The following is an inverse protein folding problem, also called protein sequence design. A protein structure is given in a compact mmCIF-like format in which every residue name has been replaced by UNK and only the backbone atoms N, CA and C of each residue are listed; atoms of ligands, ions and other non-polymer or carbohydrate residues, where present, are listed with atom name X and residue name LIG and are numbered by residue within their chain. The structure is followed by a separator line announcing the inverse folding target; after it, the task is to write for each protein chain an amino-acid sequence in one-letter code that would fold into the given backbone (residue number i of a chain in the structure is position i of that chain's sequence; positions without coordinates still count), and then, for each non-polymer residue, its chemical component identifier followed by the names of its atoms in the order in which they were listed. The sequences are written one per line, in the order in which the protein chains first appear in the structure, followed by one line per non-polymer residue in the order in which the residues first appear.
data_IF_447435837461
#
_entry.id   IF_447435837461
#
_cell.length_a   1.000
_cell.length_b   1.000
_cell.length_c   1.000
_cell.angle_alpha   90.00
_cell.angle_beta   90.00
_cell.angle_gamma   90.00
#
_symmetry.space_group_name_H-M   'P 1'
#
loop_
_entity.id
_entity.type
_entity.pdbx_description
1 polymer ?
#
# COMPACT_ATOMS: atom_id res chain seq x y z
N UNK A 1 -16.27 -12.31 -11.61
CA UNK A 1 -15.38 -11.98 -10.16
C UNK A 1 -13.43 -12.26 -11.18
N UNK A 2 -13.23 -10.80 -11.11
CA UNK A 2 -11.79 -10.47 -11.13
C UNK A 2 -10.74 -11.31 -9.81
N UNK A 3 -9.77 -12.32 -10.64
CA UNK A 3 -8.85 -12.90 -9.72
C UNK A 3 -7.73 -12.11 -8.74
N UNK A 4 -8.32 -11.73 -7.98
CA UNK A 4 -7.40 -10.71 -7.02
C UNK A 4 -6.46 -11.72 -7.01
N UNK A 5 -4.80 -11.49 -7.16
CA UNK A 5 -3.80 -12.28 -7.01
C UNK A 5 -2.95 -11.73 -5.53
N UNK A 6 -3.18 -12.85 -4.60
CA UNK A 6 -2.37 -12.37 -3.41
C UNK A 6 -1.20 -12.73 -3.54
N UNK A 7 -0.59 -13.13 -4.65
CA UNK A 7 0.65 -13.76 -4.92
C UNK A 7 1.56 -13.01 -5.07
N UNK A 8 2.86 -12.68 -5.07
CA UNK A 8 3.75 -12.23 -5.99
C UNK A 8 3.83 -11.96 -7.32
N UNK A 9 3.16 -11.10 -8.12
CA UNK A 9 3.30 -11.13 -9.48
C UNK A 9 4.68 -11.26 -10.61
N UNK A 10 4.48 -12.21 -11.45
CA UNK A 10 6.32 -12.01 -12.24
C UNK A 10 5.99 -10.50 -12.71
N UNK A 11 7.40 -10.14 -13.26
CA UNK A 11 7.30 -8.87 -14.47
C UNK A 11 7.95 -9.22 -15.18
N UNK A 12 7.63 -9.24 -16.23
CA UNK A 12 7.76 -9.36 -17.83
C UNK A 12 8.62 -8.39 -18.24
N UNK A 13 8.93 -8.42 -19.59
CA UNK A 13 9.27 -7.27 -20.33
C UNK A 13 8.55 -7.36 -21.82
N UNK A 14 8.02 -6.32 -22.38
CA UNK A 14 8.00 -5.86 -23.84
C UNK A 14 9.13 -4.70 -24.31
N UNK A 15 9.92 -4.92 -25.07
CA UNK A 15 11.09 -4.34 -25.05
C UNK A 15 11.74 -3.74 -23.93
N UNK A 16 11.70 -2.43 -23.90
CA UNK A 16 12.53 -1.61 -22.57
C UNK A 16 11.61 -1.72 -21.42
N UNK A 17 10.38 -2.37 -21.68
CA UNK A 17 9.44 -2.22 -20.62
C UNK A 17 9.25 -2.86 -19.82
N UNK A 18 9.24 -3.00 -18.46
CA UNK A 18 8.56 -3.74 -17.33
C UNK A 18 6.98 -3.55 -17.42
N UNK A 19 5.94 -4.78 -17.39
CA UNK A 19 4.63 -5.50 -17.64
C UNK A 19 4.87 -6.40 -16.67
N UNK A 20 3.28 -5.68 -15.66
CA UNK A 20 2.53 -6.93 -15.11
C UNK A 20 1.37 -7.30 -15.84
N UNK A 21 1.02 -8.70 -15.78
CA UNK A 21 -0.28 -9.72 -16.17
C UNK A 21 -0.99 -10.08 -14.75
N UNK A 22 -2.30 -9.31 -14.68
CA UNK A 22 -3.39 -9.06 -13.11
C UNK A 22 -4.59 -9.93 -14.44
N UNK A 23 -4.68 -10.89 -14.29
CA UNK A 23 -6.06 -11.42 -15.01
C UNK A 23 -5.52 -11.32 -16.57
N UNK A 24 -6.56 -10.94 -17.25
CA UNK A 24 -6.58 -9.94 -18.91
C UNK A 24 -5.87 -8.92 -19.00
N UNK A 25 -5.66 -8.06 -17.62
CA UNK A 25 -5.08 -7.08 -18.18
C UNK A 25 -3.85 -6.86 -18.11
N UNK A 26 -2.95 -5.99 -19.00
CA UNK A 26 -1.63 -5.61 -18.74
C UNK A 26 -1.34 -4.34 -18.14
N UNK A 27 -0.57 -4.07 -16.98
CA UNK A 27 -0.49 -2.86 -16.65
C UNK A 27 1.56 -2.56 -17.10
N UNK A 28 1.83 -1.42 -17.56
CA UNK A 28 3.16 -0.92 -18.41
C UNK A 28 3.83 -0.23 -17.06
N UNK A 29 4.93 -0.26 -16.58
CA UNK A 29 5.69 1.09 -15.57
C UNK A 29 5.17 1.92 -15.74
N UNK A 30 5.23 2.74 -14.74
CA UNK A 30 4.93 4.30 -15.11
C UNK A 30 6.14 4.81 -14.61
N UNK A 31 6.00 6.18 -14.55
CA UNK A 31 7.55 7.71 -13.97
C UNK A 31 6.19 7.38 -12.45
N UNK A 32 7.24 7.97 -11.82
CA UNK A 32 7.01 8.45 -10.38
C UNK A 32 5.99 9.65 -10.41
N UNK A 33 6.00 10.19 -11.23
CA UNK A 33 4.76 11.34 -11.52
C UNK A 33 3.91 10.88 -11.54
N UNK A 34 3.13 9.70 -11.90
CA UNK A 34 1.83 9.05 -12.08
C UNK A 34 1.04 8.98 -10.38
N UNK A 35 2.13 8.38 -10.03
CA UNK A 35 1.54 8.70 -8.45
C UNK A 35 1.45 9.99 -7.57
N UNK A 36 2.67 10.93 -8.14
CA UNK A 36 2.25 12.32 -7.91
C UNK A 36 1.29 12.94 -7.85
N UNK A 37 0.51 13.02 -9.28
CA UNK A 37 -0.72 13.28 -9.83
C UNK A 37 -1.84 12.56 -9.60
N UNK A 38 -1.79 11.19 -9.18
CA UNK A 38 -2.78 10.82 -8.42
C UNK A 38 -2.95 11.05 -6.96
N UNK A 39 -2.18 11.85 -6.48
CA UNK A 39 -2.47 12.12 -5.03
C UNK A 39 -2.00 13.77 -4.69
N UNK A 40 -2.38 14.39 -5.58
CA UNK A 40 -2.24 16.24 -5.75
C UNK A 40 -3.31 16.67 -4.28
N UNK A 41 -4.44 15.94 -4.28
CA UNK A 41 -5.65 16.06 -3.72
C UNK A 41 -5.21 15.39 -1.99
N UNK A 42 -4.14 14.70 -1.71
CA UNK A 42 -4.08 13.61 -0.77
C UNK A 42 -4.10 14.62 0.24
N UNK A 43 -5.25 14.29 0.98
CA UNK A 43 -5.07 14.76 2.41
C UNK A 43 -4.36 14.08 3.31
N UNK A 44 -3.02 14.52 3.73
CA UNK A 44 -2.51 13.37 5.33
C UNK A 44 -3.50 12.99 6.66
N UNK A 45 -3.33 11.72 7.33
CA UNK A 45 -3.86 11.65 8.04
C UNK A 45 -2.98 11.28 9.35
N UNK A 46 -3.47 11.96 10.81
CA UNK A 46 -2.65 11.40 11.79
C UNK A 46 -3.56 10.25 12.31
N UNK A 47 -3.26 9.32 12.69
CA UNK A 47 -4.18 7.96 13.31
C UNK A 47 -3.53 8.09 15.15
N UNK A 48 -4.65 7.92 16.19
CA UNK A 48 -4.38 7.54 17.46
C UNK A 48 -4.07 6.30 17.90
N UNK A 49 -2.79 5.75 17.69
CA UNK A 49 -3.05 3.72 17.81
C UNK A 49 -2.35 3.99 19.30
N UNK A 50 -2.99 3.58 20.55
CA UNK A 50 -2.83 2.56 21.92
C UNK A 50 -1.56 3.96 22.52
N UNK A 51 -2.17 5.49 22.15
CA UNK A 51 -1.50 6.62 22.84
C UNK A 51 -0.86 7.05 22.02
N UNK A 52 -0.01 6.63 20.62
CA UNK A 52 0.86 7.00 19.81
C UNK A 52 0.07 7.65 18.47
N UNK A 53 1.31 8.53 18.00
CA UNK A 53 0.49 8.82 16.80
C UNK A 53 1.06 7.89 15.44
N UNK A 54 0.03 7.64 14.48
CA UNK A 54 0.30 6.98 13.51
C UNK A 54 -0.08 8.23 12.16
N UNK A 55 1.28 8.14 11.67
CA UNK A 55 1.83 9.36 10.34
C UNK A 55 1.57 8.96 9.07
N UNK A 56 0.23 8.99 8.33
CA UNK A 56 -0.07 8.68 6.78
C UNK A 56 -0.41 9.52 5.77
N UNK A 57 0.79 10.62 5.59
CA UNK A 57 1.29 11.23 4.64
C UNK A 57 1.34 11.13 2.94
N UNK A 58 1.19 12.04 2.17
CA UNK A 58 0.81 11.79 1.04
C UNK A 58 1.73 11.42 0.16
N UNK A 59 3.38 11.45 1.09
CA UNK A 59 4.71 11.08 0.07
C UNK A 59 4.91 9.52 0.29
N UNK A 60 4.21 9.18 1.80
CA UNK A 60 3.90 7.52 2.12
C UNK A 60 2.57 6.86 1.30
N UNK A 61 1.44 7.58 0.74
CA UNK A 61 0.70 6.73 0.23
C UNK A 61 1.54 7.06 -1.44
N UNK A 62 2.00 7.83 -1.97
CA UNK A 62 3.09 8.14 -3.23
C UNK A 62 3.78 6.59 -3.37
N UNK A 63 4.45 6.49 -2.20
CA UNK A 63 5.69 5.21 -1.90
C UNK A 63 4.75 4.14 -2.02
N UNK A 64 3.20 3.74 -1.30
CA UNK A 64 2.64 2.58 -1.43
C UNK A 64 2.18 2.41 -3.11
N UNK A 65 1.82 3.30 -3.95
CA UNK A 65 1.06 3.58 -5.04
C UNK A 65 2.05 2.94 -6.18
N UNK A 66 3.16 3.28 -6.06
CA UNK A 66 4.63 3.33 -6.96
C UNK A 66 4.91 1.74 -7.29
N UNK A 67 5.08 1.02 -5.50
CA UNK A 67 5.29 -0.31 -5.62
C UNK A 67 3.91 -1.56 -6.02
N UNK A 68 2.94 -1.01 -5.14
CA UNK A 68 1.88 -2.01 -4.83
C UNK A 68 0.59 -1.92 -6.16
N UNK A 69 0.31 -0.35 -6.41
CA UNK A 69 -0.68 -0.61 -7.01
C UNK A 69 -0.52 -0.35 -8.96
N UNK A 70 -1.05 -1.26 -9.28
CA UNK A 70 -0.81 -1.48 -11.00
C UNK A 70 -1.20 -0.01 -11.58
N UNK A 71 -2.29 0.62 -11.76
CA UNK A 71 -1.94 1.68 -12.34
C UNK A 71 -1.10 2.96 -12.02
N UNK A 72 -0.32 2.44 -11.18
CA UNK A 72 1.01 3.87 -10.72
C UNK A 72 2.04 2.78 -10.37
N UNK A 73 2.42 2.04 -10.72
CA UNK A 73 3.57 0.90 -10.43
C UNK A 73 4.41 1.39 -11.30
N UNK A 74 5.82 1.45 -10.86
CA UNK A 74 7.15 1.54 -11.52
C UNK A 74 8.21 0.88 -11.88
N UNK A 75 7.51 -0.71 -12.08
CA UNK A 75 8.37 -1.93 -12.78
C UNK A 75 8.97 -2.75 -11.49
N UNK A 76 8.77 -2.22 -10.44
CA UNK A 76 9.66 -2.81 -9.60
C UNK A 76 8.96 -4.54 -9.32
N UNK A 77 9.94 -5.53 -9.38
CA UNK A 77 9.31 -6.79 -8.92
C UNK A 77 9.47 -7.44 -7.84
N UNK A 78 8.74 -8.45 -7.27
CA UNK A 78 8.48 -9.26 -6.16
C UNK A 78 7.69 -8.56 -5.01
N UNK A 79 6.28 -7.64 -6.28
CA UNK A 79 5.55 -6.88 -5.20
C UNK A 79 4.43 -8.26 -5.38
N UNK A 80 3.27 -8.05 -4.30
CA UNK A 80 1.86 -8.08 -4.54
C UNK A 80 0.93 -6.94 -4.77
N UNK A 81 0.29 -6.65 -5.36
CA UNK A 81 -0.63 -5.52 -6.22
C UNK A 81 -1.85 -5.83 -5.21
N UNK A 82 -2.26 -4.16 -5.30
CA UNK A 82 -3.45 -3.65 -4.70
C UNK A 82 -4.59 -3.75 -6.56
N UNK A 83 -6.02 -4.20 -6.31
CA UNK A 83 -7.05 -4.43 -6.92
C UNK A 83 -6.55 -3.23 -7.74
N UNK A 84 -7.10 -3.47 -9.03
CA UNK A 84 -6.72 -1.72 -10.21
C UNK A 84 -7.63 -1.29 -10.05
N UNK A 85 -9.04 -1.37 -9.67
CA UNK A 85 -9.90 -0.90 -9.30
C UNK A 85 -9.90 0.18 -8.26
N UNK A 86 -9.16 0.15 -7.49
CA UNK A 86 -9.54 0.80 -5.96
C UNK A 86 -8.79 1.89 -6.24
N UNK A 87 -9.16 3.21 -6.06
CA UNK A 87 -9.21 4.48 -5.81
C UNK A 87 -7.95 4.68 -5.00
N UNK A 88 -7.29 5.99 -5.34
CA UNK A 88 -6.32 6.20 -3.86
C UNK A 88 -7.01 6.45 -2.38
N UNK A 89 -8.57 6.99 -2.38
CA UNK A 89 -9.10 6.98 -1.13
C UNK A 89 -9.47 5.42 -0.91
N UNK A 90 -9.76 4.32 -1.77
CA UNK A 90 -9.75 3.45 -1.33
C UNK A 90 -8.83 2.74 -0.86
N UNK A 91 -7.63 2.72 -1.11
CA UNK A 91 -6.11 2.27 -0.36
C UNK A 91 -6.43 3.38 0.81
N UNK A 92 -6.34 4.19 0.67
CA UNK A 92 -6.37 5.55 2.28
C UNK A 92 -7.51 4.37 3.46
N UNK A 93 -8.53 4.01 2.75
CA UNK A 93 -9.70 3.78 3.79
C UNK A 93 -8.98 2.04 4.06
N UNK A 94 -8.02 1.40 2.90
CA UNK A 94 -7.73 0.01 3.93
C UNK A 94 -6.83 0.65 4.80
N UNK A 95 -5.88 1.59 4.49
CA UNK A 95 -4.64 1.44 5.38
C UNK A 95 -5.32 2.04 6.54
N UNK A 96 -5.66 3.10 6.95
CA UNK A 96 -6.75 3.28 8.04
C UNK A 96 -7.20 2.30 8.77
N UNK A 97 -8.00 1.53 8.25
CA UNK A 97 -8.96 0.48 8.83
C UNK A 97 -8.00 -0.76 9.62
N UNK A 98 -6.76 -0.83 8.42
CA UNK A 98 -6.00 -1.88 9.34
C UNK A 98 -5.18 -1.51 10.25
N UNK A 99 -4.75 0.21 10.51
CA UNK A 99 -4.04 0.80 11.96
C UNK A 99 -4.76 0.79 12.61
N UNK A 100 -6.49 1.22 12.66
CA UNK A 100 -7.76 1.32 13.58
C UNK A 100 -7.83 -0.03 14.03
N UNK A 101 -7.89 -1.26 13.48
CA UNK A 101 -7.96 -2.34 14.25
C UNK A 101 -6.76 -3.23 14.76
N UNK A 102 -5.78 -2.66 14.54
CA UNK A 102 -4.86 -2.65 15.30
C UNK A 102 -3.95 -1.54 16.54
N UNK A 103 -4.94 -0.75 16.71
CA UNK A 103 -4.57 0.38 18.02
C UNK A 103 -3.64 -0.18 18.97
N UNK A 104 -3.67 -1.34 19.70
CA UNK A 104 -2.92 -1.76 20.92
C UNK A 104 -1.81 -2.23 20.78
N UNK A 105 -1.63 -3.04 19.59
CA UNK A 105 -0.36 -3.47 19.28
C UNK A 105 0.59 -2.62 18.47
N UNK A 106 -0.12 -1.63 17.39
CA UNK A 106 0.40 -0.56 17.49
C UNK A 106 1.06 0.18 18.28
N UNK A 107 0.38 0.92 19.33
CA UNK A 107 1.08 1.50 20.59
C UNK A 107 1.68 1.28 21.30
N UNK A 108 1.73 -0.36 21.11
CA UNK A 108 3.02 -0.94 22.10
C UNK A 108 4.25 -1.22 21.58
N UNK A 109 3.95 -1.61 20.39
CA UNK A 109 5.87 -1.50 19.33
C UNK A 109 6.07 -0.28 19.34
N UNK A 110 5.49 0.81 19.16
CA UNK A 110 6.13 2.68 19.12
C UNK A 110 6.58 3.07 20.74
N UNK A 111 5.73 2.54 21.79
CA UNK A 111 6.49 2.60 23.25
C UNK A 111 7.58 2.04 23.04
N UNK A 112 7.82 1.08 22.52
CA UNK A 112 9.10 0.32 22.96
C UNK A 112 10.28 0.72 21.54
N UNK A 113 10.01 1.56 20.86
CA UNK A 113 10.79 2.19 19.96
C UNK A 113 10.74 1.29 18.39
N UNK A 114 10.07 0.21 18.34
CA UNK A 114 10.05 -0.74 17.63
C UNK A 114 9.31 -0.25 16.39
N UNK A 115 9.40 -0.85 15.25
CA UNK A 115 8.29 -0.92 14.00
C UNK A 115 7.60 -2.03 13.97
N UNK A 116 6.57 -2.27 13.27
CA UNK A 116 5.61 -2.98 13.50
C UNK A 116 4.79 -3.43 12.19
N UNK A 117 4.75 -4.39 11.76
CA UNK A 117 3.79 -5.16 10.88
C UNK A 117 2.27 -5.61 11.82
N UNK A 118 1.28 -5.08 10.69
CA UNK A 118 -0.05 -5.23 11.33
C UNK A 118 -0.97 -5.51 9.96
N UNK A 119 -2.07 -6.74 10.41
CA UNK A 119 -2.84 -7.04 9.27
C UNK A 119 -3.87 -6.96 9.90
N UNK A 120 -5.02 -6.84 8.24
CA UNK A 120 -6.38 -7.34 8.82
C UNK A 120 -6.90 -8.14 7.20
N UNK A 121 -8.14 -8.62 7.60
CA UNK A 121 -8.87 -8.95 6.56
C UNK A 121 -9.95 -8.00 5.91
N UNK A 122 -10.30 -7.25 4.82
CA UNK A 122 -10.86 -6.77 4.31
C UNK A 122 -11.43 -7.62 3.19
N UNK A 123 -12.91 -7.40 2.97
CA UNK A 123 -13.76 -8.54 2.08
C UNK A 123 -12.74 -9.39 1.45
N UNK A 124 -12.73 -10.19 2.52
CA UNK A 124 -11.23 -12.10 2.21
C UNK A 124 -10.11 -11.31 1.74
N UNK A 125 -9.78 -9.97 1.64
CA UNK A 125 -8.51 -9.76 1.17
C UNK A 125 -7.47 -9.38 2.23
N UNK A 126 -6.44 -10.39 2.76
CA UNK A 126 -5.89 -9.57 3.98
C UNK A 126 -4.48 -8.95 3.64
N UNK A 127 -4.27 -7.58 4.42
CA UNK A 127 -3.34 -6.82 3.66
C UNK A 127 -2.74 -6.28 5.21
N UNK A 128 -1.70 -6.16 4.89
CA UNK A 128 -0.31 -5.89 5.71
C UNK A 128 -0.14 -4.26 5.70
N UNK A 129 0.34 -3.59 6.96
CA UNK A 129 0.64 -2.21 7.01
C UNK A 129 1.57 -2.13 8.04
N UNK A 130 2.79 -1.83 7.08
CA UNK A 130 4.26 -1.79 8.18
C UNK A 130 4.25 -0.02 8.51
N UNK A 131 4.72 0.27 9.61
CA UNK A 131 4.83 1.49 10.75
C UNK A 131 5.85 1.62 10.83
N UNK A 132 6.77 2.31 10.62
CA UNK A 132 8.04 2.35 10.95
C UNK A 132 7.90 3.03 12.79
N UNK A 133 9.47 2.67 13.33
CA UNK A 133 9.34 3.06 14.75
C UNK A 133 8.97 4.71 15.08
N UNK A 134 9.23 5.94 13.80
CA UNK A 134 9.18 6.87 13.86
C UNK A 134 7.57 7.37 13.86
N UNK A 135 6.55 6.34 13.40
CA UNK A 135 5.36 6.46 13.27
C UNK A 135 4.50 6.30 11.88
N UNK A 136 5.65 6.16 11.18
CA UNK A 136 5.21 6.86 9.51
C UNK A 136 4.70 5.52 8.80
N UNK A 137 3.40 5.43 8.33
CA UNK A 137 3.32 4.12 7.32
C UNK A 137 4.65 3.44 6.75
N UNK A 138 5.06 2.78 6.35
CA UNK A 138 6.20 2.75 5.41
C UNK A 138 5.92 2.08 3.93
N UNK A 139 5.07 1.15 3.80
CA UNK A 139 3.91 0.24 3.38
C UNK A 139 3.06 -0.38 3.65
N UNK A 140 1.91 -0.38 2.77
CA UNK A 140 0.83 -1.26 2.59
C UNK A 140 0.50 -1.99 1.27
N UNK A 141 -0.24 -3.41 1.56
CA UNK A 141 0.13 -3.91 0.32
C UNK A 141 -0.66 -5.34 0.79
N UNK A 142 -1.69 -6.37 -0.34
CA UNK A 142 -2.05 -7.71 0.05
C UNK A 142 -1.44 -8.68 0.25
N UNK A 143 -1.48 -9.70 1.00
CA UNK A 143 -0.69 -10.43 1.53
C UNK A 143 -1.50 -11.89 1.53
#
# INVERSE_FOLDING_TARGET
MFILLVHKLPVQHIGKKAILKIGKKTFQAKSKDAAKKATVNFSNATIKAGGKNVYFTKAKMQHILQNHHPNYWTGKGGKSMFDPSLSVNGVKNIVTNVINSNKTTIGNALKKGNSVNVYKTINGIKYKVNIGKDGYVKSAYPV
#
